data_IF_927774507540
#
_entry.id   IF_927774507540
#
_cell.length_a   1.000
_cell.length_b   1.000
_cell.length_c   1.000
_cell.angle_alpha   90.00
_cell.angle_beta   90.00
_cell.angle_gamma   90.00
#
_symmetry.space_group_name_H-M   'P 1'
#
loop_
_entity.id
_entity.type
_entity.pdbx_description
1 polymer ?
#
# COMPACT_ATOMS: atom_id res chain seq x y z
N UNK A 1 7.98 -17.93 4.99
CA UNK A 1 7.13 -17.31 5.09
C UNK A 1 6.55 -16.49 4.00
N UNK A 2 7.38 -15.33 3.81
CA UNK A 2 6.89 -14.24 2.59
C UNK A 2 7.00 -15.07 0.86
N UNK A 3 8.28 -15.64 0.97
CA UNK A 3 8.24 -16.95 -0.08
C UNK A 3 7.60 -17.55 -0.48
N UNK A 4 6.48 -18.49 0.67
CA UNK A 4 5.49 -19.23 0.63
C UNK A 4 4.30 -18.36 -0.05
N UNK A 5 4.22 -17.19 0.38
CA UNK A 5 3.43 -16.02 0.13
C UNK A 5 2.37 -16.41 -1.56
N UNK A 6 3.28 -16.22 -2.47
CA UNK A 6 2.89 -16.92 -3.76
C UNK A 6 1.63 -18.40 -4.11
N UNK A 7 2.65 -19.32 -3.08
CA UNK A 7 1.74 -20.63 -2.92
C UNK A 7 0.73 -20.61 -2.38
N UNK A 8 0.10 -19.52 -1.40
CA UNK A 8 -0.56 -19.84 -0.66
C UNK A 8 -1.54 -18.94 -1.61
N UNK A 9 -1.37 -17.62 -1.85
CA UNK A 9 -2.17 -17.15 -2.71
C UNK A 9 -2.62 -17.72 -3.69
N UNK A 10 -1.80 -18.78 -4.09
CA UNK A 10 -2.80 -19.57 -5.35
C UNK A 10 -3.94 -20.58 -4.48
N UNK A 11 -3.59 -21.05 -3.47
CA UNK A 11 -4.71 -21.84 -2.76
C UNK A 11 -5.53 -21.05 -1.92
N UNK A 12 -5.69 -19.87 -2.41
CA UNK A 12 -6.83 -19.44 -1.83
C UNK A 12 -7.57 -18.79 -2.60
N UNK A 13 -7.11 -18.92 -3.93
CA UNK A 13 -7.55 -18.51 -5.05
C UNK A 13 -7.74 -17.11 -5.60
N UNK A 14 -6.68 -16.63 -4.72
CA UNK A 14 -6.04 -14.96 -5.16
C UNK A 14 -5.98 -14.81 -6.44
N UNK A 15 -6.11 -13.82 -7.48
CA UNK A 15 -5.46 -13.25 -8.52
C UNK A 15 -4.66 -12.59 -8.42
N UNK A 16 -4.22 -12.10 -9.35
CA UNK A 16 -2.86 -10.89 -9.50
C UNK A 16 -3.54 -10.22 -10.91
N UNK A 17 -3.97 -8.85 -10.39
CA UNK A 17 -4.75 -7.83 -11.23
C UNK A 17 -3.54 -6.92 -11.42
N UNK A 18 -3.63 -6.04 -12.38
CA UNK A 18 -3.38 -4.81 -13.13
C UNK A 18 -4.40 -4.09 -12.73
N UNK A 19 -5.46 -4.05 -13.12
CA UNK A 19 -6.72 -2.91 -12.71
C UNK A 19 -8.00 -3.78 -11.63
N UNK A 20 -8.19 -2.74 -11.16
CA UNK A 20 -9.48 -3.40 -10.33
C UNK A 20 -10.40 -3.29 -10.89
N UNK A 21 -11.42 -3.68 -12.62
CA UNK A 21 -12.15 -3.53 -12.91
C UNK A 21 -12.58 -5.20 -13.13
N UNK A 22 -10.74 -5.91 -13.02
CA UNK A 22 -10.58 -7.16 -13.18
C UNK A 22 -11.32 -8.21 -12.19
N UNK A 23 -11.78 -7.35 -10.90
CA UNK A 23 -12.22 -8.19 -9.90
C UNK A 23 -14.02 -7.84 -10.29
N UNK A 24 -14.39 -8.65 -10.78
CA UNK A 24 -15.69 -8.39 -10.52
C UNK A 24 -16.98 -9.00 -9.47
N UNK A 25 -16.19 -9.03 -8.61
CA UNK A 25 -16.88 -9.21 -6.78
C UNK A 25 -17.68 -7.50 -6.48
N UNK A 26 -18.34 -7.73 -5.61
CA UNK A 26 -18.48 -6.76 -5.19
C UNK A 26 -17.82 -6.30 -3.81
N UNK A 27 -17.34 -7.12 -3.16
CA UNK A 27 -16.08 -7.24 -1.98
C UNK A 27 -14.69 -8.02 -2.37
N UNK A 28 -14.06 -7.50 -2.15
CA UNK A 28 -12.44 -8.14 -1.96
C UNK A 28 -11.62 -8.33 -1.01
N UNK A 29 -11.08 -9.35 -0.95
CA UNK A 29 -9.64 -9.28 0.07
C UNK A 29 -8.27 -9.34 -0.38
N UNK A 30 -7.50 -8.14 -0.45
CA UNK A 30 -6.60 -8.38 -1.06
C UNK A 30 -5.22 -8.18 -0.29
N UNK A 31 -4.07 -8.68 -1.61
CA UNK A 31 -2.94 -8.53 -0.66
C UNK A 31 -1.67 -7.41 -1.69
N UNK A 32 -1.15 -6.13 -1.06
CA UNK A 32 -0.48 -5.16 -1.88
C UNK A 32 1.08 -5.81 -1.70
N UNK A 33 1.94 -6.11 -2.76
CA UNK A 33 3.32 -6.38 -2.58
C UNK A 33 4.03 -5.41 -3.52
N UNK A 34 5.76 -5.28 -3.07
CA UNK A 34 6.58 -4.49 -4.11
C UNK A 34 7.55 -5.07 -3.83
N UNK A 35 8.14 -5.75 -5.16
CA UNK A 35 9.25 -7.05 -4.79
C UNK A 35 9.23 -7.66 -3.74
N UNK A 36 9.89 -8.06 -2.82
CA UNK A 36 9.89 -8.82 -1.69
C UNK A 36 9.01 -8.25 -0.36
N UNK A 37 8.86 -6.90 -0.77
CA UNK A 37 8.15 -6.29 0.87
C UNK A 37 6.59 -6.63 0.59
N UNK A 38 5.63 -6.71 1.54
CA UNK A 38 4.56 -6.74 1.87
C UNK A 38 4.25 -5.30 2.29
N UNK A 39 3.29 -4.71 1.13
CA UNK A 39 2.75 -3.27 1.83
C UNK A 39 1.28 -3.39 2.04
N UNK A 40 0.56 -4.11 2.21
CA UNK A 40 -0.88 -4.18 2.37
C UNK A 40 -1.84 -5.43 2.81
N UNK A 41 -2.23 -5.79 3.79
CA UNK A 41 -3.33 -6.69 4.06
C UNK A 41 -4.88 -5.84 3.74
N UNK A 42 -5.34 -5.74 3.54
CA UNK A 42 -6.58 -5.17 3.52
C UNK A 42 -8.25 -6.14 2.89
N UNK A 43 -9.74 -5.70 3.05
CA UNK A 43 -10.53 -5.63 3.14
C UNK A 43 -11.16 -4.40 2.63
N UNK A 44 -12.40 -5.29 1.64
CA UNK A 44 -13.89 -4.23 1.63
C UNK A 44 -14.21 -3.93 0.02
N UNK A 45 -15.02 -3.13 0.08
CA UNK A 45 -15.55 -2.59 -1.53
C UNK A 45 -14.55 -2.75 -3.03
N UNK A 46 -14.89 -3.61 -3.70
CA UNK A 46 -13.90 -3.29 -4.87
C UNK A 46 -13.43 -2.24 -5.55
N UNK A 47 -14.76 -1.65 -5.74
CA UNK A 47 -15.06 -0.22 -6.32
C UNK A 47 -14.40 0.71 -5.99
N UNK A 48 -14.22 0.78 -4.59
CA UNK A 48 -13.73 1.82 -3.49
C UNK A 48 -12.39 1.83 -2.86
N UNK A 49 -12.13 0.57 -2.01
CA UNK A 49 -11.23 0.04 -0.81
C UNK A 49 -9.69 -0.19 -1.91
N UNK A 50 -10.46 -1.34 -2.60
CA UNK A 50 -9.33 -1.74 -3.43
C UNK A 50 -9.22 -0.98 -4.51
N UNK A 51 -9.88 -0.30 -5.32
CA UNK A 51 -9.79 0.79 -6.80
C UNK A 51 -8.43 1.93 -6.04
N UNK A 52 -8.74 2.26 -5.07
CA UNK A 52 -8.09 3.37 -4.69
C UNK A 52 -6.89 3.18 -3.81
N UNK A 53 -6.27 1.72 -4.44
CA UNK A 53 -4.70 1.70 -4.66
C UNK A 53 -4.25 1.95 -5.32
N UNK A 54 -5.11 1.56 -6.65
CA UNK A 54 -4.15 1.52 -8.24
C UNK A 54 -3.75 3.16 -8.30
N UNK A 55 -2.57 3.30 -9.36
CA UNK A 55 -2.38 4.45 -9.45
C UNK A 55 -3.66 5.34 -10.66
N UNK A 56 -3.64 6.62 -10.50
CA UNK A 56 -4.70 7.18 -11.37
C UNK A 56 -5.92 7.36 -10.31
N UNK A 57 -6.30 6.64 -8.94
CA UNK A 57 -7.05 6.70 -8.12
C UNK A 57 -7.70 8.50 -7.58
N UNK A 58 -8.45 8.77 -7.66
CA UNK A 58 -8.81 10.05 -6.83
C UNK A 58 -8.39 9.44 -5.48
N UNK A 59 -7.35 10.15 -4.63
CA UNK A 59 -7.10 9.71 -3.16
C UNK A 59 -7.29 10.96 -2.56
N UNK A 60 -8.42 11.31 -1.81
CA UNK A 60 -7.95 11.99 -0.61
C UNK A 60 -6.56 11.80 0.53
N UNK A 61 -6.41 13.01 1.54
CA UNK A 61 -5.31 12.85 2.61
C UNK A 61 -5.32 11.33 2.70
N UNK A 62 -4.09 11.35 3.02
CA UNK A 62 -3.61 9.77 3.99
C UNK A 62 -4.02 8.57 3.38
N UNK A 63 -3.47 8.56 2.45
CA UNK A 63 -4.23 7.22 1.81
C UNK A 63 -2.96 6.15 1.28
N UNK A 64 -3.82 5.29 1.13
CA UNK A 64 -2.94 4.23 1.51
C UNK A 64 -2.31 3.87 -0.24
N UNK A 65 -2.92 4.48 -1.74
CA UNK A 65 -2.08 4.00 -2.80
C UNK A 65 -0.48 5.46 -2.41
N UNK A 66 -0.79 6.75 -1.20
CA UNK A 66 0.55 7.12 -0.89
C UNK A 66 1.83 6.29 -1.29
N UNK A 67 1.21 5.49 0.48
CA UNK A 67 2.63 4.32 1.13
C UNK A 67 3.38 3.11 -0.89
N UNK A 68 1.84 3.27 -1.34
CA UNK A 68 2.37 2.11 -2.59
C UNK A 68 3.58 3.12 -3.45
N UNK A 69 3.11 4.01 -3.78
CA UNK A 69 3.70 4.95 -4.63
C UNK A 69 4.65 5.51 -4.39
N UNK A 70 5.63 5.88 -2.96
CA UNK A 70 6.61 6.15 -2.30
C UNK A 70 7.63 4.66 -2.45
N UNK A 71 6.83 3.71 -1.91
CA UNK A 71 7.74 2.39 -2.10
C UNK A 71 8.12 2.08 -3.34
N UNK A 72 7.06 2.29 -4.38
CA UNK A 72 7.50 1.70 -5.96
C UNK A 72 8.76 2.97 -6.39
N UNK A 73 9.04 4.18 -5.83
CA UNK A 73 9.76 5.07 -6.00
C UNK A 73 11.08 5.31 -5.34
N UNK A 74 11.06 4.32 -4.38
CA UNK A 74 11.96 3.61 -3.42
C UNK A 74 12.87 2.77 -4.01
N UNK A 75 12.22 2.15 -4.49
CA UNK A 75 12.51 -0.01 -4.68
C UNK A 75 12.81 0.28 -6.26
N UNK A 76 12.46 0.87 -6.65
CA UNK A 76 12.34 0.58 -8.23
C UNK A 76 11.57 -0.37 -9.04
N UNK A 77 10.62 -1.04 -8.36
CA UNK A 77 9.70 -2.12 -8.37
C UNK A 77 8.45 -1.96 -8.54
N UNK A 78 7.82 -2.47 -9.38
CA UNK A 78 6.49 -2.43 -9.97
C UNK A 78 5.76 -3.32 -8.87
N UNK A 79 4.08 -2.37 -7.89
CA UNK A 79 3.63 -3.00 -6.93
C UNK A 79 2.49 -4.23 -8.28
N UNK A 80 2.73 -5.30 -7.09
CA UNK A 80 1.82 -5.97 -7.72
C UNK A 80 0.62 -6.69 -6.72
N UNK A 81 -0.37 -6.54 -7.16
CA UNK A 81 -2.15 -6.97 -6.38
C UNK A 81 -2.43 -7.71 -6.80
N UNK A 82 -2.81 -8.73 -5.56
CA UNK A 82 -3.53 -9.86 -5.19
C UNK A 82 -4.84 -9.77 -4.79
N UNK A 83 -5.87 -10.04 -5.88
CA UNK A 83 -7.62 -9.80 -5.21
C UNK A 83 -8.07 -11.45 -5.06
N UNK A 84 -8.74 -11.47 -4.07
CA UNK A 84 -9.46 -12.62 -3.38
C UNK A 84 -11.11 -12.22 -3.76
N UNK A 85 -11.78 -12.49 -4.66
CA UNK A 85 -13.02 -11.92 -5.14
C UNK A 85 -14.24 -12.40 -3.81
N UNK A 86 -14.76 -12.00 -3.42
CA UNK A 86 -15.83 -12.07 -2.26
C UNK A 86 -17.00 -11.51 -2.49
N UNK A 87 -18.08 -12.65 -2.48
CA UNK A 87 -19.46 -11.88 -2.08
C UNK A 87 -20.27 -11.24 -1.34
N UNK A 88 -19.69 -10.87 -0.01
CA UNK A 88 -20.04 -10.23 1.00
C UNK A 88 -18.86 -9.91 1.78
N UNK A 89 -19.51 -8.75 2.35
CA UNK A 89 -18.33 -8.33 3.36
C UNK A 89 -17.73 -9.26 4.47
N UNK A 90 -18.45 -10.06 4.76
CA UNK A 90 -18.02 -11.12 6.13
C UNK A 90 -17.03 -11.97 5.12
N UNK A 91 -17.32 -12.49 4.57
CA UNK A 91 -16.47 -13.11 3.60
C UNK A 91 -15.40 -12.74 3.10
N UNK A 92 -15.55 -11.18 2.93
CA UNK A 92 -13.72 -10.61 2.21
C UNK A 92 -13.14 -10.49 3.85
N UNK A 93 -13.97 -10.16 4.94
CA UNK A 93 -13.62 -10.03 6.33
C UNK A 93 -12.60 -11.39 6.96
N UNK A 94 -13.23 -12.96 6.49
CA UNK A 94 -12.67 -14.02 6.75
C UNK A 94 -11.49 -14.48 6.30
N UNK A 95 -11.79 -13.90 4.75
CA UNK A 95 -9.96 -14.54 4.22
C UNK A 95 -8.78 -13.33 4.62
N UNK A 96 -9.00 -12.31 4.85
CA UNK A 96 -8.02 -11.23 5.41
C UNK A 96 -7.72 -11.85 6.42
N UNK A 97 -8.58 -12.31 7.20
CA UNK A 97 -8.76 -13.20 9.10
C UNK A 97 -7.69 -14.63 8.29
N UNK A 98 -7.51 -15.29 7.29
CA UNK A 98 -6.81 -16.00 6.95
C UNK A 98 -5.11 -15.73 6.10
N UNK A 99 -5.61 -14.32 5.31
CA UNK A 99 -4.36 -13.72 5.30
C UNK A 99 -3.73 -13.80 6.41
N UNK A 100 -4.16 -12.86 7.84
CA UNK A 100 -3.77 -12.80 9.05
C UNK A 100 -3.02 -13.65 9.54
N UNK A 101 -3.83 -14.91 9.45
CA UNK A 101 -3.22 -15.80 10.31
C UNK A 101 -1.73 -16.92 9.56
N UNK A 102 -2.11 -17.09 8.50
CA UNK A 102 -0.83 -17.41 7.93
C UNK A 102 0.40 -16.76 7.92
N UNK A 103 0.15 -15.34 7.94
CA UNK A 103 1.16 -14.78 7.74
C UNK A 103 1.98 -14.37 9.13
N UNK A 104 0.76 -15.00 10.44
CA UNK A 104 1.52 -15.10 12.03
C UNK A 104 1.24 -13.11 12.38
N UNK A 105 -0.32 -12.59 11.79
CA UNK A 105 -0.04 -11.26 12.27
C UNK A 105 -1.00 -10.96 13.04
N UNK A 106 -1.75 -11.95 14.23
CA UNK A 106 -2.46 -11.47 14.92
C UNK A 106 -4.15 -10.44 14.89
N UNK A 107 -4.62 -11.00 13.45
CA UNK A 107 -5.51 -9.72 12.72
C UNK A 107 -5.17 -7.93 12.95
N UNK A 108 -4.01 -7.94 12.92
CA UNK A 108 -3.38 -6.68 12.48
C UNK A 108 -3.39 -6.15 11.13
N UNK A 109 -3.98 -4.56 10.79
CA UNK A 109 -3.77 -4.09 9.31
C UNK A 109 -2.16 -4.14 8.98
N UNK A 110 -1.51 -5.66 8.24
CA UNK A 110 -0.30 -5.84 7.82
C UNK A 110 0.22 -4.94 6.70
N UNK A 111 0.66 -4.17 7.35
CA UNK A 111 1.72 -3.32 6.82
C UNK A 111 2.66 -4.14 7.81
N UNK A 112 4.12 -5.07 6.89
CA UNK A 112 4.42 -5.66 7.65
C UNK A 112 6.24 -4.94 7.11
N UNK A 113 6.38 -4.17 8.33
CA UNK A 113 7.55 -3.41 8.12
C UNK A 113 8.89 -3.69 9.47
N UNK A 114 9.52 -4.39 8.93
CA UNK A 114 10.24 -5.14 10.29
C UNK A 114 9.52 -5.97 11.63
N UNK A 115 10.05 -6.96 11.27
CA UNK A 115 9.96 -8.03 12.22
C UNK A 115 10.30 -7.65 13.44
N UNK A 116 11.15 -6.27 14.28
CA UNK A 116 11.18 -6.01 15.21
C UNK A 116 9.83 -4.93 15.82
N UNK A 117 9.36 -4.41 15.41
CA UNK A 117 8.39 -3.30 15.73
C UNK A 117 6.62 -3.82 15.65
N UNK A 118 6.43 -4.93 14.91
CA UNK A 118 4.61 -5.21 14.94
C UNK A 118 4.29 -4.14 13.99
N UNK A 119 2.78 -4.79 13.54
CA UNK A 119 2.36 -4.00 12.43
C UNK A 119 1.94 -2.71 13.10
N UNK A 120 2.08 -1.88 12.11
CA UNK A 120 1.01 -0.75 12.12
C UNK A 120 0.24 0.41 11.31
N UNK A 121 -0.76 0.81 11.61
CA UNK A 121 -1.76 1.05 11.26
C UNK A 121 -1.27 1.52 9.76
N UNK A 122 -1.47 1.68 8.34
CA UNK A 122 -1.00 2.04 6.70
C UNK A 122 -1.65 3.75 7.51
N UNK A 123 -2.52 4.06 8.09
CA UNK A 123 -2.71 5.80 8.22
C UNK A 123 -2.20 6.24 8.84
N UNK A 124 -0.89 5.80 9.79
CA UNK A 124 -0.26 6.17 11.06
C UNK A 124 1.27 6.27 9.89
N UNK A 125 1.56 5.30 9.09
CA UNK A 125 2.33 5.16 8.17
C UNK A 125 2.52 6.71 7.04
N UNK A 126 1.67 6.93 6.43
CA UNK A 126 0.98 7.67 5.65
C UNK A 126 1.02 9.20 6.12
N UNK A 127 0.60 9.45 7.51
CA UNK A 127 0.83 10.50 8.21
C UNK A 127 2.52 10.91 8.74
N UNK A 128 2.99 9.80 8.88
CA UNK A 128 4.65 10.43 9.28
C UNK A 128 5.27 10.52 8.05
N UNK A 129 4.80 10.15 6.86
CA UNK A 129 5.64 10.19 5.36
C UNK A 129 5.15 12.23 5.27
N UNK A 130 3.96 11.76 5.16
CA UNK A 130 2.80 13.42 4.81
C UNK A 130 3.82 14.46 5.92
N UNK A 131 4.42 14.12 7.10
CA UNK A 131 4.97 14.88 7.93
C UNK A 131 6.43 14.80 6.92
N UNK A 132 6.80 14.20 7.43
CA UNK A 132 8.41 14.85 6.79
C UNK A 132 8.12 15.44 5.04
N UNK A 133 7.16 14.93 4.50
CA UNK A 133 6.85 15.66 3.00
C UNK A 133 7.33 17.34 3.11
N UNK A 134 6.15 17.69 4.32
CA UNK A 134 5.92 18.71 4.69
C UNK A 134 7.12 20.09 4.87
N UNK A 135 8.17 19.08 6.42
CA UNK A 135 9.50 19.44 6.36
C UNK A 135 10.15 19.87 5.30
N UNK A 136 9.96 18.74 4.37
CA UNK A 136 11.33 19.13 3.08
C UNK A 136 11.05 19.73 2.18
N UNK A 137 9.56 19.83 2.02
CA UNK A 137 9.24 20.71 0.26
C UNK A 137 7.55 21.41 0.68
N UNK A 138 7.95 22.54 1.67
CA UNK A 138 6.73 23.28 2.09
C UNK A 138 6.31 23.68 0.88
N UNK A 139 6.71 24.39 -0.33
CA UNK A 139 6.22 25.17 -1.47
C UNK A 139 5.42 24.15 -1.88
N UNK A 140 5.63 22.79 -2.28
CA UNK A 140 5.02 22.09 -2.92
C UNK A 140 3.77 21.87 -2.36
N UNK A 141 3.91 21.71 -0.91
CA UNK A 141 2.83 21.13 -0.15
C UNK A 141 1.77 22.56 0.04
N UNK A 142 2.01 23.62 0.26
CA UNK A 142 1.05 24.63 -0.37
C UNK A 142 0.56 25.04 -1.55
N UNK A 143 1.18 25.07 -2.30
CA UNK A 143 0.30 25.40 -3.83
C UNK A 143 -0.51 24.74 -4.32
N UNK A 144 -0.55 23.26 -4.02
CA UNK A 144 -1.81 22.38 -4.64
C UNK A 144 -2.38 20.72 -4.25
N UNK A 145 -2.04 20.57 -2.81
CA UNK A 145 -2.21 19.72 -2.04
C UNK A 145 -2.70 18.16 -2.75
N UNK A 146 -4.67 18.69 -3.39
CA UNK A 146 -5.02 17.48 -3.43
C UNK A 146 -4.64 17.31 -5.29
N UNK A 147 -3.86 18.20 -5.98
CA UNK A 147 -2.89 18.07 -7.28
C UNK A 147 -1.75 17.27 -6.95
N UNK A 148 -1.05 17.50 -5.99
CA UNK A 148 -0.13 16.68 -5.62
C UNK A 148 0.04 15.19 -5.21
N UNK A 149 -1.39 15.11 -4.30
CA UNK A 149 -1.71 13.50 -3.98
C UNK A 149 -2.22 13.27 -5.65
N UNK A 150 -2.86 13.86 -6.15
CA UNK A 150 -3.33 13.19 -7.75
C UNK A 150 -1.92 12.70 -8.82
N UNK A 151 -1.36 13.98 -8.53
CA UNK A 151 -0.07 13.39 -9.54
C UNK A 151 0.88 12.68 -9.05
N UNK A 152 1.01 12.46 -7.43
CA UNK A 152 1.78 11.35 -6.97
C UNK A 152 1.04 9.96 -7.74
N UNK A 153 -0.18 9.79 -7.31
CA UNK A 153 -0.55 8.35 -7.44
C UNK A 153 -0.78 7.98 -9.02
N UNK A 154 -0.88 9.23 -9.53
CA UNK A 154 -0.85 9.31 -11.39
C UNK A 154 0.50 8.99 -11.80
N UNK A 155 1.75 9.49 -11.17
CA UNK A 155 2.77 9.33 -12.56
C UNK A 155 3.86 9.04 -11.34
N UNK A 156 3.63 9.47 -9.79
CA UNK A 156 4.54 9.20 -9.03
C UNK A 156 5.91 10.28 -9.54
N UNK A 157 6.00 10.76 -10.56
CA UNK A 157 7.43 11.67 -11.03
C UNK A 157 7.29 13.02 -9.89
N UNK A 158 6.32 13.50 -9.36
CA UNK A 158 6.27 14.34 -8.18
C UNK A 158 6.97 13.74 -6.82
N UNK A 159 6.71 13.04 -6.56
CA UNK A 159 7.56 11.81 -5.59
C UNK A 159 9.19 11.75 -6.34
N UNK A 160 9.50 11.38 -6.97
CA UNK A 160 10.83 11.05 -7.34
C UNK A 160 11.53 12.67 -7.84
N UNK A 161 10.89 13.77 -7.88
CA UNK A 161 11.81 14.88 -7.95
C UNK A 161 11.44 15.21 -6.57
N UNK A 162 10.49 15.14 -5.51
CA UNK A 162 10.75 15.61 -4.40
C UNK A 162 12.04 14.24 -3.72
N UNK A 163 12.00 13.14 -4.15
CA UNK A 163 13.05 12.01 -3.05
C UNK A 163 14.62 12.43 -3.85
N UNK A 164 14.74 13.31 -4.61
CA UNK A 164 15.73 13.94 -5.18
C UNK A 164 16.70 14.61 -4.26
N UNK A 165 15.69 15.35 -3.43
CA UNK A 165 16.19 15.54 -2.06
C UNK A 165 17.21 14.18 -0.82
N UNK A 166 18.22 14.26 -0.78
CA UNK A 166 18.85 13.08 0.09
C UNK A 166 18.41 13.19 1.72
N UNK A 167 17.69 14.25 2.20
CA UNK A 167 17.15 14.10 3.97
C UNK A 167 15.89 13.49 3.75
N UNK A 168 15.15 14.02 2.94
CA UNK A 168 13.98 13.57 2.54
C UNK A 168 13.76 11.98 2.23
N UNK A 169 15.01 11.74 0.98
CA UNK A 169 14.83 10.16 0.92
C UNK A 169 15.50 9.08 2.19
N UNK A 170 16.19 9.64 2.92
CA UNK A 170 16.96 8.98 3.93
C UNK A 170 15.47 9.04 5.39
N UNK A 171 14.77 9.98 5.64
CA UNK A 171 13.61 10.21 6.38
C UNK A 171 12.84 9.07 6.20
N UNK A 172 12.18 9.42 4.77
CA UNK A 172 11.32 8.20 3.86
C UNK A 172 11.51 6.57 4.10
N UNK A 173 12.88 6.67 3.48
CA UNK A 173 14.01 5.44 3.51
C UNK A 173 13.71 5.15 5.17
N UNK A 174 13.78 5.76 6.29
CA UNK A 174 13.52 5.32 7.42
C UNK A 174 12.04 5.00 8.04
N UNK A 175 11.33 5.55 7.19
CA UNK A 175 9.45 5.56 7.55
C UNK A 175 9.43 4.14 6.64
N UNK A 176 10.17 3.92 5.95
CA UNK A 176 9.73 2.80 4.98
C UNK A 176 10.47 1.53 4.90
N UNK A 177 12.02 1.83 5.66
CA UNK A 177 13.17 1.44 5.84
C UNK A 177 13.13 0.53 7.31
N UNK A 178 12.78 1.53 8.47
CA UNK A 178 12.53 0.71 9.75
C UNK A 178 11.61 -0.52 9.78
N UNK A 179 11.57 -0.88 8.79
CA UNK A 179 9.86 -1.26 8.13
C UNK A 179 10.32 -2.10 7.05
N UNK A 180 11.64 -2.58 6.55
CA UNK A 180 11.95 -3.55 5.52
C UNK A 180 12.74 -4.15 5.51
N UNK A 181 12.59 -5.47 6.22
CA UNK A 181 13.96 -6.65 5.84
C UNK A 181 13.56 -7.26 4.64
#
# INVERSE_FOLDING_TARGET
MLQDLPKFLHKIEAVEVSNPKQVRSPYVAYVVMNGPHLLHIGEGKTTTRFAGLFPGSPCPKHTKAFVIAASTVLHGNMPRFYAIPCDSKADAKAKQEDLFSFLGLGGRCATWLDGASGPEPLKVVSQRMWTALKQHQPEAVSNNLDSLMRAVCQDGDVLRAAFGDAGLKAQLQRILGGYFV
#
